data_IF_688383989407
#
_entry.id   IF_688383989407
#
_cell.length_a   1.000
_cell.length_b   1.000
_cell.length_c   1.000
_cell.angle_alpha   90.00
_cell.angle_beta   90.00
_cell.angle_gamma   90.00
#
_symmetry.space_group_name_H-M   'P 1'
#
loop_
_entity.id
_entity.type
_entity.pdbx_description
1 polymer ?
#
# COMPACT_ATOMS: atom_id res chain seq x y z
N UNK A 1 9.76 13.67 9.91
CA UNK A 1 8.75 13.04 8.87
C UNK A 1 7.55 14.12 8.33
N UNK A 2 7.58 14.88 7.41
CA UNK A 2 6.27 15.57 6.78
C UNK A 2 7.23 16.64 5.92
N UNK A 3 7.86 15.95 5.14
CA UNK A 3 8.25 16.63 3.42
C UNK A 3 8.44 15.98 2.42
N UNK A 4 6.79 15.78 1.72
CA UNK A 4 6.18 15.70 0.54
C UNK A 4 7.57 15.50 -0.20
N UNK A 5 7.72 13.81 0.22
CA UNK A 5 9.05 13.37 -0.63
C UNK A 5 8.72 12.04 -0.90
N UNK A 6 7.30 11.66 -1.54
CA UNK A 6 6.72 10.46 -1.70
C UNK A 6 7.80 9.84 -2.25
N UNK A 7 8.69 9.67 -3.22
CA UNK A 7 9.80 9.17 -3.95
C UNK A 7 10.54 8.58 -3.00
N UNK A 8 11.24 9.89 -1.69
CA UNK A 8 12.57 9.28 -1.04
C UNK A 8 11.91 8.06 -0.13
N UNK A 9 11.01 8.40 0.31
CA UNK A 9 10.10 7.49 0.98
C UNK A 9 9.74 5.84 0.17
N UNK A 10 9.66 6.32 -0.59
CA UNK A 10 9.33 4.60 -1.46
C UNK A 10 10.70 4.25 -1.83
N UNK A 11 11.88 5.01 -2.19
CA UNK A 11 13.05 4.06 -2.34
C UNK A 11 13.70 3.76 -1.05
N UNK A 12 13.42 4.36 -0.33
CA UNK A 12 13.75 3.80 0.88
C UNK A 12 13.23 2.44 1.15
N UNK A 13 11.68 2.55 1.30
CA UNK A 13 10.98 1.32 1.99
C UNK A 13 11.23 0.24 0.98
N UNK A 14 11.59 0.51 -0.76
CA UNK A 14 11.99 -0.57 -1.63
C UNK A 14 13.38 -1.22 -1.20
N UNK A 15 14.66 -0.36 -0.71
CA UNK A 15 15.96 -0.67 -0.14
C UNK A 15 15.65 -1.75 0.95
N UNK A 16 14.78 -1.15 1.95
CA UNK A 16 14.30 -2.18 3.00
C UNK A 16 13.96 -3.57 3.06
N UNK A 17 13.08 -2.86 2.22
CA UNK A 17 12.29 -4.61 1.62
C UNK A 17 13.05 -5.63 0.88
N UNK A 18 14.26 -5.13 -0.29
CA UNK A 18 15.39 -6.21 -0.87
C UNK A 18 16.47 -6.33 -0.10
N UNK A 19 16.84 -5.72 0.94
CA UNK A 19 17.72 -5.75 1.40
C UNK A 19 17.91 -7.10 2.36
N UNK A 20 15.85 -7.44 3.13
CA UNK A 20 15.66 -7.94 4.38
C UNK A 20 15.19 -9.21 3.08
N UNK A 21 15.18 -9.12 1.93
CA UNK A 21 14.13 -10.39 1.49
C UNK A 21 14.83 -11.01 0.36
N UNK A 22 15.43 -9.83 -0.33
CA UNK A 22 16.23 -10.52 -1.49
C UNK A 22 14.89 -10.23 -2.86
N UNK A 23 15.33 -9.24 -3.94
CA UNK A 23 14.99 -8.64 -4.44
C UNK A 23 14.19 -10.05 -5.60
N UNK A 24 14.89 -11.08 -5.80
CA UNK A 24 14.26 -12.60 -6.58
C UNK A 24 13.01 -12.69 -5.82
N UNK A 25 12.71 -12.13 -5.04
CA UNK A 25 11.90 -12.93 -4.02
C UNK A 25 10.41 -12.30 -4.20
N UNK A 26 10.79 -11.10 -4.82
CA UNK A 26 9.30 -10.42 -4.54
C UNK A 26 8.68 -10.56 -5.89
N UNK A 27 7.36 -11.10 -5.92
CA UNK A 27 6.85 -11.42 -7.14
C UNK A 27 5.92 -10.28 -7.52
N UNK A 28 5.68 -9.03 -6.76
CA UNK A 28 4.96 -8.27 -7.58
C UNK A 28 5.28 -6.53 -6.81
N UNK A 29 5.26 -5.54 -7.45
CA UNK A 29 4.97 -4.50 -6.09
C UNK A 29 3.91 -3.14 -6.46
N UNK A 30 3.25 -3.56 -5.57
CA UNK A 30 1.76 -2.73 -5.77
C UNK A 30 1.67 -1.21 -4.93
N UNK A 31 0.84 -0.10 -5.59
CA UNK A 31 0.76 0.63 -4.80
C UNK A 31 -0.72 1.26 -4.61
N UNK A 32 -1.61 2.16 -3.94
CA UNK A 32 -2.55 2.81 -3.45
C UNK A 32 -2.63 3.97 -3.16
N UNK A 33 -3.73 4.29 -2.50
CA UNK A 33 -3.47 6.24 -2.14
C UNK A 33 -3.90 6.94 -3.22
N UNK A 34 -3.55 8.45 -2.88
CA UNK A 34 -4.33 9.04 -3.67
C UNK A 34 -2.79 9.60 -4.79
N UNK A 35 -2.86 9.48 -6.43
CA UNK A 35 -1.97 9.87 -6.71
C UNK A 35 -1.25 8.21 -7.83
N UNK A 36 -1.26 7.25 -6.86
CA UNK A 36 -0.68 5.96 -6.91
C UNK A 36 -1.01 5.56 -8.35
N UNK A 37 -2.48 5.87 -9.18
CA UNK A 37 -2.68 5.76 -10.27
C UNK A 37 -1.85 6.16 -11.86
N UNK A 38 -0.75 7.02 -11.53
CA UNK A 38 -0.16 7.33 -11.89
C UNK A 38 1.47 6.40 -12.34
N UNK A 39 1.65 5.59 -11.24
CA UNK A 39 2.84 5.00 -11.60
C UNK A 39 2.82 3.75 -12.28
N UNK A 40 1.78 2.85 -13.04
CA UNK A 40 1.82 1.97 -13.82
C UNK A 40 1.94 2.48 -15.24
N UNK A 41 1.71 4.01 -14.92
CA UNK A 41 2.25 5.09 -16.56
C UNK A 41 3.94 5.07 -16.91
N UNK A 42 4.46 5.11 -16.20
CA UNK A 42 6.39 5.12 -15.89
C UNK A 42 6.97 4.42 -15.32
N UNK A 43 6.19 3.52 -14.71
CA UNK A 43 7.67 1.70 -13.52
C UNK A 43 6.90 0.63 -14.47
N UNK A 44 7.32 -0.14 -14.69
CA UNK A 44 6.88 -0.89 -15.51
C UNK A 44 6.49 -2.39 -14.67
N UNK A 45 5.63 -3.10 -14.84
CA UNK A 45 5.17 -4.63 -13.64
C UNK A 45 4.47 -4.21 -12.55
N UNK A 46 4.52 -2.89 -11.74
CA UNK A 46 3.79 -2.36 -10.83
C UNK A 46 2.25 -2.32 -11.37
N UNK A 47 1.67 -3.00 -9.95
CA UNK A 47 0.32 -2.89 -9.51
C UNK A 47 0.00 -1.69 -9.19
N UNK A 48 -1.08 -1.33 -9.72
CA UNK A 48 -2.27 -0.40 -8.70
C UNK A 48 -3.69 -0.70 -8.26
N UNK A 49 -3.70 -0.40 -6.89
CA UNK A 49 -5.01 -0.83 -6.49
C UNK A 49 -5.72 0.29 -5.31
N UNK A 50 -7.09 -0.04 -5.05
CA UNK A 50 -8.04 1.37 -4.58
C UNK A 50 -7.19 0.55 -3.00
N UNK A 51 -7.42 2.41 -2.47
CA UNK A 51 -7.98 2.27 -0.89
C UNK A 51 -8.62 0.88 0.00
N UNK A 52 -10.35 0.85 -0.96
CA UNK A 52 -10.95 0.12 -0.83
C UNK A 52 -11.01 -0.91 -0.99
N UNK A 53 -9.38 -1.67 -1.11
CA UNK A 53 -9.04 -2.61 -1.79
C UNK A 53 -7.78 -3.46 -0.76
N UNK A 54 -7.44 -2.45 -0.69
CA UNK A 54 -5.87 -2.90 0.16
C UNK A 54 -6.00 -2.83 1.73
N UNK A 55 -6.91 -1.78 1.78
CA UNK A 55 -7.28 -2.10 3.45
C UNK A 55 -7.84 -2.83 4.42
N UNK A 56 -8.89 -3.13 3.18
CA UNK A 56 -9.29 -4.44 3.85
C UNK A 56 -8.72 -6.01 4.20
N UNK A 57 -7.74 -5.89 2.57
CA UNK A 57 -6.72 -6.79 2.34
C UNK A 57 -5.46 -6.63 3.65
N UNK A 58 -5.44 -5.79 3.78
CA UNK A 58 -4.41 -5.55 4.93
C UNK A 58 -4.88 -6.12 6.39
N UNK A 59 -6.02 -5.50 6.67
CA UNK A 59 -6.68 -5.87 7.96
C UNK A 59 -7.13 -7.02 8.15
N UNK A 60 -7.53 -8.22 7.30
CA UNK A 60 -7.19 -9.57 7.04
C UNK A 60 -6.20 -10.21 6.97
N UNK A 61 -5.10 -9.81 6.70
CA UNK A 61 -3.95 -10.01 7.06
C UNK A 61 -3.55 -9.85 8.11
N UNK A 62 -3.48 -8.75 9.07
CA UNK A 62 -2.50 -8.49 10.60
C UNK A 62 -3.92 -9.27 11.47
N UNK A 63 -5.18 -8.93 10.99
CA UNK A 63 -6.35 -9.24 11.79
C UNK A 63 -7.27 -9.99 11.59
N UNK A 64 -7.32 -11.24 11.04
CA UNK A 64 -8.19 -12.41 10.55
C UNK A 64 -9.38 -12.19 10.57
N UNK A 65 -9.79 -11.68 12.05
CA UNK A 65 -11.62 -11.75 13.16
C UNK A 65 -11.53 -10.65 13.06
N UNK A 66 -10.74 -9.78 12.16
CA UNK A 66 -11.46 -8.16 12.17
C UNK A 66 -13.21 -8.33 11.42
N UNK A 67 -14.11 -7.78 11.73
CA UNK A 67 -15.42 -8.01 11.18
C UNK A 67 -15.60 -6.69 10.64
N UNK A 68 -15.13 -5.55 11.51
CA UNK A 68 -15.36 -4.09 11.20
C UNK A 68 -13.69 -3.54 11.22
N UNK A 69 -13.72 -2.78 10.35
CA UNK A 69 -12.69 -1.48 10.07
C UNK A 69 -13.07 -0.19 10.27
N UNK A 70 -12.11 0.41 10.71
CA UNK A 70 -12.74 1.90 10.94
C UNK A 70 -10.65 2.51 10.43
N UNK A 71 -10.98 3.27 9.02
CA UNK A 71 -9.85 3.65 8.72
C UNK A 71 -10.34 5.24 8.54
N UNK A 72 -9.19 6.15 9.62
CA UNK A 72 -9.27 7.00 9.62
C UNK A 72 -8.16 7.52 8.97
N UNK A 73 -8.44 8.46 7.40
CA UNK A 73 -6.59 9.04 7.18
C UNK A 73 -6.99 10.48 6.94
N UNK A 74 -5.72 11.26 6.29
CA UNK A 74 -5.86 12.35 6.87
C UNK A 74 -6.81 13.12 5.63
N UNK A 75 -6.88 12.88 4.30
CA UNK A 75 -7.85 13.30 3.98
C UNK A 75 -9.40 12.93 3.54
N UNK A 76 -8.94 11.47 3.89
CA UNK A 76 -10.52 10.44 3.70
C UNK A 76 -10.47 9.84 4.99
N UNK A 77 -11.84 9.01 4.90
CA UNK A 77 -12.17 8.77 6.37
C UNK A 77 -13.15 7.23 5.56
N UNK A 78 -12.71 5.62 5.99
CA UNK A 78 -13.40 4.87 5.31
C UNK A 78 -14.20 3.60 6.56
N UNK A 79 -15.19 3.40 6.17
CA UNK A 79 -15.69 2.03 7.03
C UNK A 79 -16.00 0.61 6.42
N UNK A 80 -15.37 0.06 6.54
CA UNK A 80 -15.94 -1.49 6.19
C UNK A 80 -16.12 -2.57 7.02
N UNK A 81 -17.14 -3.40 6.53
CA UNK A 81 -18.11 -4.64 7.11
C UNK A 81 -17.38 -5.69 6.30
N UNK A 82 -16.86 -7.06 7.26
CA UNK A 82 -15.99 -7.29 6.59
C UNK A 82 -16.94 -8.85 6.98
N UNK A 83 -17.70 -9.38 5.67
CA UNK A 83 -18.72 -10.82 5.88
C UNK A 83 -17.74 -12.05 6.18
#
# INVERSE_FOLDING_TARGET
>A
MHFADPIGAVKDAWRDVTEKYGSDKIKNTAFTGSGAESFPKVMEGITYTFDSVAIPKGAETAQPQAQYIFHIGAKDSYFFSLK
#
